data_IF_403788891294
#
_entry.id   IF_403788891294
#
_cell.length_a   1.000
_cell.length_b   1.000
_cell.length_c   1.000
_cell.angle_alpha   90.00
_cell.angle_beta   90.00
_cell.angle_gamma   90.00
#
_symmetry.space_group_name_H-M   'P 1'
#
loop_
_entity.id
_entity.type
_entity.pdbx_description
1 polymer ?
#
# COMPACT_ATOMS: atom_id res chain seq x y z
N UNK A 1 -14.97 38.29 64.05
CA UNK A 1 -14.63 39.81 64.23
C UNK A 1 -14.94 39.78 62.44
N UNK A 2 -15.97 39.82 61.43
CA UNK A 2 -17.10 40.63 61.16
C UNK A 2 -16.84 40.41 60.04
N UNK A 3 -17.19 39.90 59.01
CA UNK A 3 -18.51 39.68 58.31
C UNK A 3 -18.38 40.79 57.12
N UNK A 4 -18.85 39.63 55.76
CA UNK A 4 -20.09 40.25 54.85
C UNK A 4 -19.32 40.63 53.32
N UNK A 5 -19.68 39.74 52.49
CA UNK A 5 -20.80 40.31 51.35
C UNK A 5 -21.10 41.58 50.16
N UNK A 6 -20.84 41.32 49.25
CA UNK A 6 -21.97 40.36 48.01
C UNK A 6 -21.35 40.75 47.02
N UNK A 7 -22.01 39.69 46.20
CA UNK A 7 -22.44 39.92 44.63
C UNK A 7 -21.64 40.34 43.45
N UNK A 8 -22.33 39.12 42.47
CA UNK A 8 -22.35 39.11 41.37
C UNK A 8 -22.60 40.23 40.27
N UNK A 9 -22.43 39.92 39.27
CA UNK A 9 -22.71 40.02 37.65
C UNK A 9 -22.00 39.00 36.76
N UNK A 10 -22.78 38.64 36.05
CA UNK A 10 -22.90 37.77 34.70
C UNK A 10 -22.06 37.97 33.71
N UNK A 11 -21.04 37.39 33.46
CA UNK A 11 -20.29 37.33 31.62
C UNK A 11 -20.09 36.08 31.06
N UNK A 12 -21.62 35.86 30.65
CA UNK A 12 -21.62 34.36 29.90
C UNK A 12 -20.43 34.94 28.72
N UNK A 13 -19.64 33.99 28.63
CA UNK A 13 -18.97 33.37 27.82
C UNK A 13 -19.36 32.47 26.54
N UNK A 14 -19.83 32.65 25.33
CA UNK A 14 -19.84 31.51 24.51
C UNK A 14 -19.27 30.44 24.16
N UNK A 15 -19.17 29.07 24.68
CA UNK A 15 -18.60 28.34 24.27
C UNK A 15 -18.90 28.09 22.64
N UNK A 16 -18.00 28.64 21.89
CA UNK A 16 -18.30 27.58 20.34
C UNK A 16 -17.74 26.16 20.64
N UNK A 17 -18.27 25.72 20.10
CA UNK A 17 -18.17 23.78 20.15
C UNK A 17 -17.50 24.14 18.40
N UNK A 18 -16.35 23.83 18.61
CA UNK A 18 -15.87 23.51 17.43
C UNK A 18 -16.23 21.82 17.15
N UNK A 19 -16.76 21.85 16.04
CA UNK A 19 -17.42 20.64 15.29
C UNK A 19 -16.01 20.00 14.92
N UNK A 20 -16.08 18.72 15.20
CA UNK A 20 -14.36 18.13 14.60
C UNK A 20 -14.97 17.71 13.28
N UNK A 21 -14.21 18.18 12.56
CA UNK A 21 -14.17 18.56 11.21
C UNK A 21 -14.08 17.15 10.69
N UNK A 22 -15.27 16.71 9.93
CA UNK A 22 -15.85 15.79 8.89
C UNK A 22 -15.20 14.73 8.17
N UNK A 23 -14.82 13.40 8.60
CA UNK A 23 -13.60 12.31 7.94
C UNK A 23 -14.38 12.49 6.39
N UNK A 24 -13.33 12.84 5.50
CA UNK A 24 -13.80 13.13 4.18
C UNK A 24 -14.18 11.35 4.19
N UNK A 25 -15.15 11.13 3.85
CA UNK A 25 -15.61 8.98 3.17
C UNK A 25 -14.61 9.35 1.62
N UNK A 26 -13.79 8.74 1.69
CA UNK A 26 -12.96 8.04 0.44
C UNK A 26 -14.11 6.89 -0.30
N UNK A 27 -14.83 6.80 -0.90
CA UNK A 27 -15.77 5.97 -1.11
C UNK A 27 -15.70 5.94 -2.80
N UNK A 28 -14.77 5.81 -3.77
CA UNK A 28 -15.11 5.52 -4.77
C UNK A 28 -16.44 4.32 -5.15
N UNK A 29 -17.92 5.05 -5.49
CA UNK A 29 -18.73 3.64 -6.33
C UNK A 29 -18.23 3.32 -7.45
N UNK A 30 -17.37 2.80 -7.75
CA UNK A 30 -16.83 1.95 -9.27
C UNK A 30 -17.69 0.47 -8.52
N UNK A 31 -19.00 0.71 -9.15
CA UNK A 31 -19.99 -1.04 -9.41
C UNK A 31 -19.24 -1.96 -10.44
N UNK A 32 -18.68 -2.87 -10.22
CA UNK A 32 -18.20 -3.51 -11.34
C UNK A 32 -19.65 -4.23 -11.81
N UNK A 33 -19.59 -3.79 -13.19
CA UNK A 33 -21.08 -4.26 -13.44
C UNK A 33 -20.52 -5.71 -14.48
N UNK A 34 -21.72 -6.46 -13.21
CA UNK A 34 -22.06 -7.90 -13.51
C UNK A 34 -22.66 -8.36 -14.70
N UNK A 35 -23.01 -7.35 -14.94
CA UNK A 35 -24.36 -7.98 -16.15
C UNK A 35 -23.75 -8.14 -17.67
N UNK A 36 -22.62 -8.37 -17.64
CA UNK A 36 -21.88 -8.48 -19.07
C UNK A 36 -20.90 -9.99 -19.65
N UNK A 37 -21.65 -11.11 -18.49
CA UNK A 37 -21.16 -12.23 -18.95
C UNK A 37 -22.08 -13.53 -18.51
N UNK A 38 -22.43 -14.29 -19.94
CA UNK A 38 -23.37 -14.78 -20.05
C UNK A 38 -23.27 -16.32 -19.22
N UNK A 39 -23.93 -16.90 -18.33
CA UNK A 39 -23.67 -18.13 -17.04
C UNK A 39 -23.95 -19.41 -18.56
N UNK A 40 -22.37 -19.95 -18.41
CA UNK A 40 -22.36 -20.99 -19.26
C UNK A 40 -22.19 -22.40 -18.33
N UNK A 41 -23.11 -22.86 -17.99
CA UNK A 41 -23.62 -24.28 -17.10
C UNK A 41 -23.15 -25.13 -18.07
N UNK A 42 -21.89 -25.85 -17.87
CA UNK A 42 -21.32 -27.00 -18.23
C UNK A 42 -20.55 -27.43 -16.54
N UNK A 43 -20.68 -28.72 -16.18
CA UNK A 43 -19.73 -29.44 -14.92
C UNK A 43 -18.09 -29.44 -15.81
N UNK A 44 -17.42 -29.25 -14.77
CA UNK A 44 -16.46 -29.68 -15.16
C UNK A 44 -15.50 -29.94 -13.87
N UNK A 45 -14.85 -31.13 -13.34
CA UNK A 45 -14.27 -31.79 -12.24
C UNK A 45 -13.17 -30.71 -11.96
N UNK A 46 -12.65 -30.12 -10.83
CA UNK A 46 -11.71 -29.85 -10.39
C UNK A 46 -10.18 -29.67 -10.51
N UNK A 47 -9.57 -29.84 -12.13
CA UNK A 47 -7.92 -29.75 -11.79
C UNK A 47 -7.60 -28.26 -11.86
N UNK A 48 -6.98 -27.44 -10.96
CA UNK A 48 -6.28 -26.21 -10.50
C UNK A 48 -5.75 -26.30 -12.01
N UNK A 49 -5.74 -25.59 -12.91
CA UNK A 49 -4.76 -25.44 -13.95
C UNK A 49 -3.20 -24.52 -13.36
N UNK A 50 -2.42 -25.46 -13.84
CA UNK A 50 -0.93 -25.08 -13.72
C UNK A 50 -0.67 -23.77 -14.86
N UNK A 51 -0.28 -22.41 -14.00
CA UNK A 51 0.06 -21.20 -15.03
C UNK A 51 0.66 -22.00 -16.36
N UNK A 52 0.11 -22.00 -17.28
CA UNK A 52 0.74 -22.10 -18.84
C UNK A 52 2.26 -21.67 -19.27
N UNK A 53 2.88 -22.46 -19.10
CA UNK A 53 4.70 -22.23 -19.55
C UNK A 53 4.73 -21.83 -21.42
N UNK A 54 3.54 -21.95 -21.44
CA UNK A 54 3.39 -21.25 -23.23
C UNK A 54 3.06 -19.55 -22.90
N UNK A 55 2.56 -18.81 -21.98
CA UNK A 55 2.57 -17.69 -22.19
C UNK A 55 4.20 -16.94 -22.07
N UNK A 56 4.77 -17.38 -21.49
CA UNK A 56 6.55 -16.67 -21.56
C UNK A 56 6.86 -17.11 -22.76
N UNK A 57 6.66 -17.79 -23.40
CA UNK A 57 7.50 -18.49 -24.48
C UNK A 57 7.07 -17.39 -25.99
N UNK A 58 5.41 -16.66 -26.11
CA UNK A 58 4.59 -15.67 -26.81
C UNK A 58 5.44 -14.51 -26.15
N UNK A 59 5.92 -14.42 -25.10
CA UNK A 59 5.80 -12.60 -24.97
C UNK A 59 7.75 -12.40 -25.09
N UNK A 60 8.54 -13.59 -25.50
CA UNK A 60 10.10 -13.20 -26.16
C UNK A 60 10.01 -12.65 -27.77
N UNK A 61 9.09 -12.48 -28.03
CA UNK A 61 9.40 -12.33 -30.09
C UNK A 61 8.69 -10.53 -29.42
N UNK A 62 8.53 -10.01 -28.10
CA UNK A 62 7.99 -8.18 -28.25
C UNK A 62 9.50 -8.26 -27.40
N UNK A 63 10.69 -8.12 -28.37
CA UNK A 63 12.08 -7.19 -28.22
C UNK A 63 11.72 -5.69 -28.59
N UNK A 64 11.48 -4.63 -28.06
CA UNK A 64 11.11 -3.04 -28.35
C UNK A 64 9.82 -2.97 -28.09
N UNK A 65 8.51 -3.08 -27.41
CA UNK A 65 7.30 -2.35 -26.82
C UNK A 65 7.84 -1.39 -26.09
N UNK A 66 8.31 -0.54 -25.47
CA UNK A 66 8.19 0.44 -24.71
C UNK A 66 7.19 0.69 -24.17
N UNK A 67 6.98 0.28 -22.55
CA UNK A 67 5.37 0.01 -21.93
C UNK A 67 4.80 1.66 -22.10
N UNK A 68 3.83 1.73 -22.16
CA UNK A 68 2.98 3.08 -22.32
C UNK A 68 3.06 3.78 -20.94
N UNK A 69 3.41 4.77 -20.90
CA UNK A 69 4.35 5.22 -19.37
C UNK A 69 2.91 6.50 -19.40
N UNK A 70 2.48 6.78 -18.25
CA UNK A 70 0.97 7.87 -17.77
C UNK A 70 2.16 8.65 -16.81
N UNK A 71 1.67 10.27 -17.39
CA UNK A 71 1.97 11.09 -16.54
C UNK A 71 1.26 11.88 -15.73
N UNK A 72 1.32 12.06 -14.68
CA UNK A 72 -0.01 12.94 -14.08
C UNK A 72 1.17 14.58 -13.01
N UNK A 73 0.52 15.40 -13.35
CA UNK A 73 1.30 16.70 -12.98
C UNK A 73 0.27 17.80 -12.42
N UNK A 74 0.64 19.10 -11.25
CA UNK A 74 0.09 19.48 -10.84
C UNK A 74 1.53 20.33 -10.95
N UNK A 75 0.91 21.66 -10.32
CA UNK A 75 1.79 22.77 -10.12
C UNK A 75 3.56 22.93 -9.24
N UNK A 76 3.83 22.02 -8.57
CA UNK A 76 4.37 21.26 -7.57
C UNK A 76 5.20 19.87 -8.09
N UNK A 77 4.14 19.14 -8.29
CA UNK A 77 5.21 17.97 -8.31
C UNK A 77 4.44 16.97 -10.03
N UNK A 78 5.36 16.19 -10.12
CA UNK A 78 5.17 15.02 -11.45
C UNK A 78 5.09 13.70 -10.81
N UNK A 79 4.19 12.43 -11.14
CA UNK A 79 4.48 11.50 -11.12
C UNK A 79 3.97 10.63 -12.31
N UNK A 80 5.22 9.77 -12.33
CA UNK A 80 4.99 8.50 -13.52
C UNK A 80 4.69 7.35 -13.15
N UNK A 81 3.93 6.62 -14.01
CA UNK A 81 3.00 5.49 -13.74
C UNK A 81 3.57 4.82 -14.82
N UNK A 82 3.11 3.41 -14.44
CA UNK A 82 3.18 2.44 -15.67
C UNK A 82 2.40 0.98 -15.60
N UNK A 83 0.86 1.51 -15.76
CA UNK A 83 -0.52 0.38 -15.46
C UNK A 83 0.04 -0.35 -15.81
N UNK A 84 0.93 -0.96 -17.44
CA UNK A 84 1.11 -2.40 -17.53
C UNK A 84 2.34 -3.55 -17.13
N UNK A 85 2.64 -2.60 -15.79
CA UNK A 85 3.51 -3.32 -14.97
C UNK A 85 3.08 -2.67 -13.37
N UNK A 86 1.78 -3.50 -13.31
CA UNK A 86 1.48 -3.44 -11.72
C UNK A 86 0.64 -2.48 -11.31
N UNK A 87 0.66 -2.05 -11.81
CA UNK A 87 -0.19 -0.49 -11.48
C UNK A 87 1.36 0.68 -10.84
N UNK A 88 2.38 -0.12 -11.26
CA UNK A 88 3.66 1.09 -10.32
C UNK A 88 3.86 2.61 -10.57
N UNK A 89 4.37 2.56 -9.37
CA UNK A 89 4.63 4.57 -9.64
C UNK A 89 6.41 4.07 -10.23
N UNK A 90 6.45 4.62 -10.74
CA UNK A 90 7.82 4.74 -11.59
C UNK A 90 8.62 5.67 -10.67
N UNK A 91 8.10 7.15 -10.97
CA UNK A 91 8.97 7.99 -10.24
C UNK A 91 7.92 9.29 -9.58
N UNK A 92 8.33 9.70 -8.52
CA UNK A 92 7.31 11.13 -8.18
C UNK A 92 8.50 12.00 -7.95
N UNK A 93 8.89 13.75 -8.54
CA UNK A 93 9.32 14.62 -8.25
C UNK A 93 8.74 15.80 -8.19
N UNK A 94 9.90 16.62 -7.40
CA UNK A 94 9.56 17.92 -7.40
C UNK A 94 9.66 18.81 -8.90
N UNK A 95 9.00 19.31 -9.47
CA UNK A 95 9.20 20.26 -10.72
C UNK A 95 10.22 21.25 -10.80
N UNK A 96 10.36 21.72 -9.50
CA UNK A 96 11.11 23.20 -9.75
C UNK A 96 12.73 22.21 -9.30
N UNK A 97 12.83 21.31 -8.72
CA UNK A 97 14.49 21.01 -8.51
C UNK A 97 15.08 19.63 -9.26
N UNK A 98 13.54 18.88 -9.61
CA UNK A 98 13.81 17.58 -9.74
C UNK A 98 14.26 16.62 -8.90
N UNK A 99 13.76 16.84 -7.56
CA UNK A 99 14.09 16.42 -6.29
C UNK A 99 13.20 15.03 -6.20
N UNK A 100 13.49 14.04 -5.98
CA UNK A 100 13.04 12.33 -5.84
C UNK A 100 12.34 12.62 -4.68
N UNK A 101 11.02 12.24 -4.51
CA UNK A 101 10.12 12.23 -3.53
C UNK A 101 9.56 10.65 -3.40
N UNK A 102 9.60 9.73 -4.13
CA UNK A 102 9.97 8.56 -4.40
C UNK A 102 11.23 7.71 -4.94
N UNK A 103 12.03 7.07 -5.00
CA UNK A 103 13.15 6.55 -5.28
C UNK A 103 12.99 6.29 -6.82
N UNK A 104 14.08 6.82 -7.53
CA UNK A 104 13.85 6.89 -8.51
C UNK A 104 14.03 5.17 -9.57
N UNK A 105 13.77 5.34 -10.74
CA UNK A 105 13.66 3.53 -11.16
C UNK A 105 15.41 3.65 -11.55
N UNK A 106 15.52 2.49 -11.28
CA UNK A 106 16.88 1.85 -12.02
C UNK A 106 17.08 2.04 -13.79
N UNK A 107 18.04 2.14 -14.26
CA UNK A 107 18.00 2.23 -15.66
C UNK A 107 17.11 1.37 -16.82
N UNK A 108 17.12 -0.31 -16.07
CA UNK A 108 16.74 -1.19 -16.44
C UNK A 108 15.41 -1.58 -15.80
N UNK A 109 14.86 -0.93 -14.71
CA UNK A 109 13.78 -1.26 -14.24
C UNK A 109 12.39 -1.51 -15.14
N UNK A 110 12.36 -0.82 -15.91
CA UNK A 110 11.04 -0.84 -16.68
C UNK A 110 11.57 -1.78 -17.82
N UNK A 111 13.00 -1.74 -18.49
CA UNK A 111 13.15 -2.95 -19.51
C UNK A 111 12.96 -4.30 -18.99
N UNK A 112 13.29 -4.32 -17.87
CA UNK A 112 13.38 -5.87 -16.91
C UNK A 112 11.99 -6.23 -16.29
N UNK A 113 11.04 -5.04 -16.38
CA UNK A 113 9.59 -5.14 -15.90
C UNK A 113 9.92 -5.55 -14.22
N UNK A 114 10.81 -4.71 -14.00
CA UNK A 114 10.82 -5.01 -12.33
C UNK A 114 10.16 -3.79 -11.48
N UNK A 115 8.57 -4.06 -10.78
CA UNK A 115 8.08 -3.20 -10.07
C UNK A 115 8.72 -3.25 -8.75
N UNK A 116 9.39 -4.29 -8.71
CA UNK A 116 10.33 -3.80 -6.99
C UNK A 116 11.29 -3.05 -6.72
N UNK A 117 11.66 -2.38 -8.50
CA UNK A 117 12.72 -1.46 -8.67
C UNK A 117 12.48 -0.31 -9.37
N UNK A 118 11.01 0.22 -8.96
CA UNK A 118 10.54 1.45 -9.24
C UNK A 118 9.93 2.27 -7.85
N UNK A 119 8.90 3.17 -7.88
CA UNK A 119 8.97 4.40 -6.76
C UNK A 119 8.10 3.14 -5.65
N UNK A 120 7.09 2.41 -6.46
CA UNK A 120 6.21 1.67 -5.41
C UNK A 120 5.46 0.70 -6.22
N UNK A 121 4.33 0.12 -5.84
CA UNK A 121 3.58 -0.34 -6.21
C UNK A 121 2.28 -0.69 -5.28
N UNK A 122 1.07 -1.22 -5.48
CA UNK A 122 0.16 -1.77 -4.83
C UNK A 122 0.19 -3.47 -3.94
N UNK A 123 -0.28 -4.08 -3.02
CA UNK A 123 -0.46 -4.89 -2.68
C UNK A 123 -1.52 -5.70 -2.11
N UNK A 124 -1.82 -6.51 -3.57
CA UNK A 124 -3.42 -6.84 -3.27
C UNK A 124 -3.35 -8.31 -3.98
N UNK A 125 -4.36 -9.49 -3.24
CA UNK A 125 -5.01 -9.38 -2.32
C UNK A 125 -4.56 -9.30 -1.10
N UNK A 126 -2.75 -9.33 -0.57
CA UNK A 126 -2.72 -9.65 0.75
C UNK A 126 -0.94 -8.64 0.52
N UNK A 127 -0.31 -8.36 1.82
CA UNK A 127 0.42 -7.60 1.96
C UNK A 127 1.59 -8.60 2.33
N UNK A 128 2.88 -8.81 1.83
CA UNK A 128 4.18 -9.70 2.34
C UNK A 128 3.96 -11.23 2.21
N UNK A 129 4.43 -11.65 2.97
CA UNK A 129 4.96 -13.24 2.97
C UNK A 129 3.53 -14.48 3.53
N UNK A 130 3.55 -15.46 2.84
CA UNK A 130 2.44 -16.42 3.64
C UNK A 130 3.92 -17.36 3.15
N UNK A 131 3.74 -18.25 4.53
CA UNK A 131 4.13 -19.39 4.71
C UNK A 131 3.56 -20.44 4.70
N UNK A 132 3.92 -21.65 4.57
CA UNK A 132 3.44 -23.17 4.03
C UNK A 132 2.31 -23.22 3.03
N UNK A 133 3.13 -22.22 1.86
CA UNK A 133 2.88 -22.83 0.52
C UNK A 133 1.19 -22.41 0.25
N UNK A 134 0.32 -21.30 0.94
CA UNK A 134 -1.24 -21.09 1.15
C UNK A 134 -1.64 -21.28 2.66
N UNK A 135 -2.90 -21.01 2.65
CA UNK A 135 -4.10 -20.88 3.55
C UNK A 135 -5.23 -21.08 3.52
N UNK A 136 -5.94 -21.35 4.64
CA UNK A 136 -7.22 -21.91 4.94
C UNK A 136 -8.30 -20.86 4.31
N UNK A 137 -8.94 -21.40 3.58
CA UNK A 137 -10.70 -20.33 3.50
C UNK A 137 -11.70 -21.28 3.90
N UNK A 138 -12.87 -20.61 3.83
CA UNK A 138 -14.06 -21.94 4.08
C UNK A 138 -14.10 -22.41 3.32
N UNK A 139 -13.57 -22.09 1.71
CA UNK A 139 -14.10 -23.61 0.64
C UNK A 139 -12.87 -24.92 0.64
N UNK A 140 -11.70 -24.44 2.09
CA UNK A 140 -10.55 -25.37 2.04
C UNK A 140 -9.29 -24.61 1.79
N UNK A 141 -8.23 -25.35 1.85
CA UNK A 141 -6.61 -24.50 1.81
C UNK A 141 -6.67 -24.33 0.09
N UNK A 142 -6.37 -22.79 -0.08
CA UNK A 142 -5.84 -22.22 -0.82
C UNK A 142 -3.99 -22.66 -1.09
N UNK A 143 -3.88 -23.10 -2.28
CA UNK A 143 -2.33 -23.26 -2.19
C UNK A 143 -1.82 -22.07 -3.23
N UNK A 144 -0.76 -22.02 -2.86
CA UNK A 144 0.41 -21.00 -3.53
C UNK A 144 1.26 -21.12 -3.84
N UNK A 145 1.81 -20.84 -4.62
CA UNK A 145 3.17 -20.89 -5.16
C UNK A 145 3.99 -19.44 -5.04
N UNK A 146 5.52 -19.34 -4.79
CA UNK A 146 6.51 -18.76 -5.01
C UNK A 146 6.24 -17.66 -6.11
N UNK A 147 6.44 -17.07 -6.04
CA UNK A 147 5.11 -15.82 -7.29
C UNK A 147 7.01 -14.63 -7.33
N UNK A 148 8.36 -14.61 -6.43
CA UNK A 148 9.39 -13.79 -6.89
C UNK A 148 10.61 -15.19 -6.85
N UNK A 149 11.47 -14.60 -7.57
CA UNK A 149 12.54 -15.50 -8.24
C UNK A 149 13.56 -15.36 -6.24
N UNK A 150 13.27 -14.31 -5.50
CA UNK A 150 14.13 -14.41 -4.68
C UNK A 150 14.08 -14.28 -3.05
N UNK A 151 12.27 -15.06 -3.06
CA UNK A 151 11.59 -15.27 -1.99
C UNK A 151 11.19 -16.47 -2.52
N UNK A 152 11.51 -17.74 -1.07
CA UNK A 152 10.70 -18.96 -1.43
C UNK A 152 9.66 -19.19 -1.09
N UNK A 153 8.57 -18.04 -0.64
CA UNK A 153 7.18 -17.62 -0.26
C UNK A 153 6.44 -16.39 -1.18
N UNK A 154 5.02 -17.48 -1.45
CA UNK A 154 4.10 -16.21 -1.97
C UNK A 154 4.23 -14.98 -1.59
N UNK A 155 4.38 -13.52 -2.01
CA UNK A 155 4.60 -12.69 -1.32
C UNK A 155 4.20 -11.39 -2.23
N UNK A 156 3.20 -10.72 -1.79
CA UNK A 156 2.82 -9.33 -1.87
C UNK A 156 1.53 -9.69 -3.00
N UNK A 157 0.77 -10.63 -2.98
CA UNK A 157 -0.40 -11.04 -3.64
C UNK A 157 0.06 -10.90 -5.03
N UNK A 158 -1.12 -10.70 -6.37
CA UNK A 158 -0.44 -11.20 -7.88
C UNK A 158 -0.52 -9.84 -8.25
N UNK A 159 -1.45 -8.90 -7.91
CA UNK A 159 -1.56 -7.48 -8.27
C UNK A 159 -0.31 -6.81 -8.92
N UNK A 160 0.74 -6.53 -8.45
CA UNK A 160 1.82 -6.07 -8.83
C UNK A 160 2.52 -7.00 -9.80
N UNK A 161 2.08 -7.80 -10.42
CA UNK A 161 3.07 -8.41 -11.40
C UNK A 161 1.91 -8.69 -12.60
N UNK A 162 0.58 -8.10 -12.71
CA UNK A 162 -0.58 -7.88 -13.98
C UNK A 162 -0.37 -6.56 -14.21
N UNK A 163 -1.00 -6.71 -15.43
CA UNK A 163 -1.37 -5.00 -16.12
C UNK A 163 -2.96 -4.97 -15.99
N UNK A 164 -2.69 -3.41 -15.56
CA UNK A 164 -3.86 -2.97 -15.49
C UNK A 164 -4.34 -2.18 -16.06
N UNK A 165 -5.62 -1.93 -16.50
CA UNK A 165 -6.78 -1.38 -17.46
C UNK A 165 -6.65 0.52 -16.88
N UNK A 166 -6.31 0.92 -18.01
CA UNK A 166 -6.98 2.63 -17.63
C UNK A 166 -8.24 2.70 -18.25
N UNK A 167 -9.11 3.12 -17.23
CA UNK A 167 -10.71 3.66 -17.06
C UNK A 167 -10.62 4.81 -17.28
N UNK A 168 -10.16 5.79 -16.50
CA UNK A 168 -10.86 7.09 -16.63
C UNK A 168 -8.79 7.35 -16.67
N UNK A 169 -8.53 9.17 -17.33
CA UNK A 169 -7.47 9.92 -16.92
C UNK A 169 -7.65 11.19 -17.63
N UNK A 170 -6.96 12.19 -16.91
CA UNK A 170 -6.87 13.48 -16.60
C UNK A 170 -5.29 13.81 -16.66
N UNK A 171 -5.16 15.17 -16.40
CA UNK A 171 -3.28 15.48 -16.07
C UNK A 171 -3.00 15.23 -14.31
N UNK A 172 -4.15 15.25 -13.77
CA UNK A 172 -4.15 15.07 -12.26
C UNK A 172 -4.55 13.60 -11.75
N UNK A 173 -5.43 13.17 -12.16
CA UNK A 173 -6.48 11.91 -11.79
C UNK A 173 -6.02 10.98 -13.19
N UNK A 174 -5.87 9.95 -12.42
CA UNK A 174 -6.26 8.35 -13.07
C UNK A 174 -6.90 7.05 -12.60
N UNK A 175 -8.05 6.13 -12.90
CA UNK A 175 -8.67 5.22 -12.75
C UNK A 175 -7.95 4.47 -13.19
N UNK A 176 -7.21 3.11 -12.83
CA UNK A 176 -7.22 1.77 -12.91
C UNK A 176 -7.92 0.74 -12.74
N UNK A 177 -7.87 -0.17 -13.16
CA UNK A 177 -8.48 -1.31 -13.06
C UNK A 177 -7.72 -2.50 -13.39
N UNK A 178 -7.73 -3.88 -12.29
CA UNK A 178 -7.81 -5.14 -12.93
C UNK A 178 -8.62 -5.87 -12.42
N UNK A 179 -9.02 -7.09 -13.26
CA UNK A 179 -9.88 -8.47 -13.26
C UNK A 179 -8.94 -9.20 -13.15
N UNK A 180 -9.23 -9.70 -11.87
CA UNK A 180 -7.90 -11.08 -11.65
C UNK A 180 -8.67 -12.27 -11.43
N UNK A 181 -7.98 -13.57 -11.75
CA UNK A 181 -8.62 -14.75 -11.48
C UNK A 181 -7.57 -15.59 -10.63
N UNK A 182 -6.39 -14.75 -10.25
CA UNK A 182 -5.49 -15.52 -9.48
C UNK A 182 -5.22 -14.78 -8.17
N UNK A 183 -5.08 -15.10 -7.05
CA UNK A 183 -5.38 -16.82 -6.37
C UNK A 183 -6.84 -16.66 -6.39
N UNK A 184 -7.69 -16.36 -6.21
CA UNK A 184 -8.89 -16.01 -6.65
C UNK A 184 -9.80 -15.08 -7.39
N UNK A 185 -11.05 -15.11 -8.13
CA UNK A 185 -11.67 -14.14 -8.81
C UNK A 185 -11.50 -12.87 -8.04
N UNK A 186 -11.09 -11.85 -8.46
CA UNK A 186 -11.27 -10.23 -7.65
C UNK A 186 -10.98 -9.04 -9.20
N UNK A 187 -11.74 -7.95 -8.41
CA UNK A 187 -11.55 -6.78 -9.06
C UNK A 187 -11.20 -5.61 -8.10
N UNK A 188 -9.93 -5.20 -8.76
CA UNK A 188 -9.51 -3.93 -7.77
C UNK A 188 -9.58 -2.63 -8.69
N UNK A 189 -9.66 -1.56 -8.00
CA UNK A 189 -9.19 -0.19 -8.56
C UNK A 189 -8.53 0.48 -7.81
N UNK A 190 -7.43 0.89 -8.49
CA UNK A 190 -6.62 2.33 -8.06
C UNK A 190 -6.79 3.47 -9.10
N UNK A 191 -7.35 4.62 -7.77
CA UNK A 191 -7.53 5.99 -7.83
C UNK A 191 -6.38 6.43 -7.51
N UNK A 192 -5.78 7.12 -8.16
CA UNK A 192 -4.46 8.08 -7.99
C UNK A 192 -4.70 9.74 -8.69
N UNK A 193 -4.52 10.58 -7.76
CA UNK A 193 -4.81 11.76 -7.62
C UNK A 193 -3.50 12.86 -7.23
N UNK A 194 -2.91 13.52 -8.00
CA UNK A 194 -2.39 14.40 -7.84
C UNK A 194 -2.64 15.87 -7.76
N UNK A 195 -2.63 17.14 -6.87
CA UNK A 195 -2.87 17.97 -6.64
C UNK A 195 -2.08 18.91 -5.64
N UNK A 196 -1.93 20.27 -5.71
CA UNK A 196 -1.12 21.06 -4.78
C UNK A 196 -0.22 20.40 -4.10
N UNK A 197 0.49 19.07 -4.84
CA UNK A 197 1.57 18.39 -4.18
C UNK A 197 1.32 17.80 -3.03
N UNK A 198 -0.08 16.90 -3.54
CA UNK A 198 -0.19 15.51 -2.43
C UNK A 198 -0.67 14.95 -3.86
N UNK A 199 0.15 14.08 -3.18
CA UNK A 199 -0.17 12.52 -3.89
C UNK A 199 -1.22 11.62 -3.44
N UNK A 200 -2.36 11.44 -3.68
CA UNK A 200 -3.46 10.60 -3.17
C UNK A 200 -3.88 9.37 -3.77
N UNK A 201 -3.61 8.33 -3.22
CA UNK A 201 -4.11 6.61 -3.50
C UNK A 201 -5.32 5.85 -3.05
N UNK A 202 -6.28 5.62 -3.87
CA UNK A 202 -7.29 4.86 -3.03
C UNK A 202 -7.69 3.69 -3.59
N UNK A 203 -7.40 2.50 -3.05
CA UNK A 203 -7.34 1.10 -3.45
C UNK A 203 -8.83 0.55 -3.30
N UNK A 204 -9.52 -0.61 -3.79
CA UNK A 204 -10.64 -0.57 -3.61
C UNK A 204 -10.40 -1.76 -3.89
N UNK A 205 -11.06 -2.81 -3.23
CA UNK A 205 -10.98 -4.48 -3.94
C UNK A 205 -12.27 -5.45 -3.87
N UNK A 206 -12.87 -5.87 -4.79
CA UNK A 206 -14.35 -6.98 -4.31
C UNK A 206 -13.87 -8.38 -5.15
N UNK A 207 -14.10 -9.02 -3.90
CA UNK A 207 -14.18 -10.35 -3.88
C UNK A 207 -15.30 -10.77 -5.10
N UNK A 208 -14.83 -11.43 -6.22
CA UNK A 208 -15.61 -12.19 -7.09
C UNK A 208 -15.99 -13.60 -7.46
N UNK A 209 -14.97 -14.30 -6.45
CA UNK A 209 -15.35 -15.88 -6.31
C UNK A 209 -16.55 -16.14 -5.69
N UNK A 210 -16.90 -17.41 -6.12
CA UNK A 210 -18.12 -17.65 -4.90
C UNK A 210 -17.86 -18.39 -3.49
N UNK A 211 -17.00 -18.95 -3.53
CA UNK A 211 -16.28 -19.37 -2.51
C UNK A 211 -15.44 -17.79 -1.31
N UNK A 212 -15.88 -17.84 -0.16
CA UNK A 212 -15.31 -16.65 0.24
C UNK A 212 -13.83 -16.77 0.34
N UNK A 213 -12.90 -16.16 0.35
CA UNK A 213 -11.79 -15.49 0.80
C UNK A 213 -11.23 -14.65 1.72
N UNK A 214 -9.97 -15.04 2.37
CA UNK A 214 -8.89 -13.89 2.56
C UNK A 214 -8.50 -12.65 1.97
N UNK A 215 -8.74 -11.11 2.65
CA UNK A 215 -8.30 -10.47 1.66
C UNK A 215 -7.66 -9.29 2.56
N UNK A 216 -6.36 -9.01 1.96
CA UNK A 216 -5.59 -7.82 2.95
C UNK A 216 -4.91 -6.59 1.48
N UNK A 217 -4.84 -5.25 1.90
CA UNK A 217 -4.65 -4.55 0.94
C UNK A 217 -2.90 -3.80 1.39
N UNK A 218 -1.89 -3.41 0.83
CA UNK A 218 -1.03 -2.61 1.22
C UNK A 218 -0.60 -1.67 -0.01
N UNK A 219 0.19 -0.57 -0.13
CA UNK A 219 1.06 -0.19 -0.85
C UNK A 219 2.88 0.00 -0.51
N UNK A 220 3.57 -0.80 -1.57
CA UNK A 220 4.95 -0.53 -1.07
C UNK A 220 5.33 0.69 -2.18
N UNK A 221 5.52 1.82 -1.05
CA UNK A 221 6.37 3.16 -1.47
C UNK A 221 7.86 2.62 -1.01
N UNK A 222 8.96 3.02 -1.83
CA UNK A 222 10.17 3.23 -1.44
C UNK A 222 10.54 4.97 -1.65
N UNK A 223 11.12 5.31 -0.53
CA UNK A 223 11.45 6.28 -0.04
C UNK A 223 12.97 7.10 -0.37
N UNK A 224 13.71 7.83 -0.91
CA UNK A 224 14.94 8.49 -0.76
C UNK A 224 14.88 8.10 0.74
N UNK A 225 16.76 7.86 1.04
CA UNK A 225 17.58 7.71 2.15
C UNK A 225 18.44 8.58 2.18
N UNK A 226 18.77 9.66 2.74
CA UNK A 226 20.40 10.35 2.56
C UNK A 226 20.75 10.18 4.00
N UNK A 227 21.56 10.89 4.94
CA UNK A 227 22.31 10.71 6.40
C UNK A 227 21.32 11.50 7.04
N UNK A 228 20.69 12.79 6.33
CA UNK A 228 19.35 13.22 6.97
C UNK A 228 18.26 12.87 7.42
N UNK A 229 17.88 12.07 6.72
CA UNK A 229 16.83 11.68 6.23
C UNK A 229 16.10 11.04 8.19
N UNK A 230 15.12 11.78 8.14
CA UNK A 230 14.71 11.41 9.48
C UNK A 230 12.72 10.92 9.55
N UNK A 231 12.34 10.30 9.86
CA UNK A 231 10.85 9.68 10.26
C UNK A 231 10.60 9.85 11.69
N UNK A 232 8.83 10.32 11.46
CA UNK A 232 7.87 10.16 12.68
C UNK A 232 6.93 9.33 12.56
N UNK A 233 6.71 9.06 13.36
CA UNK A 233 5.67 8.02 13.26
C UNK A 233 5.35 7.13 14.76
N UNK A 234 3.63 6.95 15.22
CA UNK A 234 3.25 5.97 16.37
C UNK A 234 2.51 5.04 15.58
N UNK A 235 3.39 3.64 16.93
CA UNK A 235 2.91 2.61 16.64
C UNK A 235 2.88 2.07 18.44
N UNK A 236 2.37 1.03 18.88
CA UNK A 236 2.40 0.34 19.91
C UNK A 236 3.02 -0.82 19.77
N UNK A 237 3.48 -1.92 18.83
CA UNK A 237 3.79 -3.21 18.81
C UNK A 237 4.47 -3.31 17.56
N UNK A 238 5.76 -4.11 17.47
CA UNK A 238 6.13 -4.54 16.84
C UNK A 238 6.20 -6.15 15.97
N UNK A 239 6.08 -6.85 15.30
CA UNK A 239 6.51 -8.58 14.96
C UNK A 239 7.71 -8.19 14.69
N UNK A 240 8.29 -9.54 15.87
CA UNK A 240 10.05 -9.68 15.49
C UNK A 240 9.62 -10.52 14.77
N UNK A 241 10.75 -10.75 13.94
CA UNK A 241 10.83 -11.94 12.48
C UNK A 241 11.94 -12.74 12.87
N UNK A 242 12.10 -13.98 12.28
CA UNK A 242 13.00 -14.89 11.86
C UNK A 242 13.80 -14.63 10.73
N UNK A 243 14.78 -15.27 10.45
CA UNK A 243 16.16 -15.08 9.25
C UNK A 243 15.03 -15.42 8.17
N UNK A 244 14.09 -15.76 8.04
CA UNK A 244 12.73 -16.29 7.15
C UNK A 244 11.92 -15.12 6.71
N UNK A 245 12.00 -13.89 7.16
CA UNK A 245 11.16 -12.73 7.78
C UNK A 245 10.13 -13.31 8.17
N UNK A 246 9.66 -14.08 8.68
CA UNK A 246 7.73 -14.90 9.16
C UNK A 246 8.24 -14.33 10.44
N UNK A 247 6.79 -13.62 11.23
CA UNK A 247 6.81 -13.03 12.32
C UNK A 247 6.72 -14.52 13.36
N UNK A 248 7.61 -14.00 14.56
CA UNK A 248 7.69 -15.01 15.66
C UNK A 248 7.18 -14.35 16.94
N UNK A 249 7.27 -13.06 17.11
CA UNK A 249 6.96 -12.96 18.38
C UNK A 249 6.47 -11.21 18.21
N UNK A 250 5.11 -11.19 18.92
CA UNK A 250 4.78 -9.75 19.08
C UNK A 250 5.22 -8.94 20.79
N UNK A 251 5.59 -7.92 20.70
CA UNK A 251 6.33 -6.88 21.59
C UNK A 251 5.90 -5.27 21.53
N UNK A 252 6.28 -5.03 22.54
CA UNK A 252 6.46 -3.52 22.49
C UNK A 252 7.64 -3.17 21.78
N UNK A 253 7.88 -2.14 21.46
CA UNK A 253 8.85 -1.47 20.94
C UNK A 253 10.04 -1.29 21.04
N UNK A 254 11.24 -1.56 20.86
CA UNK A 254 12.31 -1.34 20.97
C UNK A 254 12.79 0.02 20.85
N UNK A 255 13.60 0.67 21.98
CA UNK A 255 14.13 2.17 21.94
C UNK A 255 14.85 3.05 20.85
N UNK A 256 15.92 1.68 19.88
CA UNK A 256 16.33 2.01 18.71
C UNK A 256 14.96 1.61 17.66
N UNK A 257 13.74 1.46 17.45
CA UNK A 257 12.72 1.66 16.78
C UNK A 257 11.69 2.62 16.80
N UNK A 258 11.56 3.18 18.06
CA UNK A 258 10.63 4.36 18.19
C UNK A 258 10.80 5.56 17.73
N UNK A 259 9.69 5.62 17.19
CA UNK A 259 9.66 6.81 16.30
C UNK A 259 8.51 7.92 16.56
N UNK A 260 8.34 7.98 17.66
CA UNK A 260 6.92 8.58 18.36
C UNK A 260 7.84 10.51 18.40
N UNK A 261 8.86 10.94 17.97
CA UNK A 261 9.42 11.68 18.02
C UNK A 261 10.76 11.55 16.24
N UNK A 262 10.40 12.85 15.95
CA UNK A 262 11.69 12.70 14.20
C UNK A 262 13.25 12.27 14.81
N UNK A 263 13.49 10.92 14.54
CA UNK A 263 14.38 10.49 14.40
C UNK A 263 15.09 9.89 13.06
N UNK A 264 16.85 9.92 13.28
CA UNK A 264 17.58 9.13 11.86
C UNK A 264 16.97 7.63 12.16
N UNK A 265 16.76 7.56 10.22
CA UNK A 265 16.82 5.95 10.17
C UNK A 265 17.83 5.45 10.88
N UNK A 266 17.36 4.07 11.34
CA UNK A 266 18.98 2.80 11.54
C UNK A 266 19.88 2.59 10.60
N UNK A 267 20.76 2.71 11.16
CA UNK A 267 22.34 2.15 10.14
C UNK A 267 22.16 0.77 10.20
N UNK A 268 21.40 -0.03 11.28
CA UNK A 268 20.79 -1.90 10.99
C UNK A 268 19.50 -2.25 10.02
N UNK A 269 19.97 -3.09 10.07
CA UNK A 269 18.72 -4.07 9.01
C UNK A 269 17.21 -3.75 10.04
N UNK A 270 16.26 -3.12 9.58
CA UNK A 270 14.79 -3.15 9.64
C UNK A 270 13.75 -3.62 8.67
N UNK A 271 13.18 -4.76 9.10
CA UNK A 271 12.00 -5.69 7.85
C UNK A 271 11.08 -6.07 9.12
N UNK A 272 10.49 -5.59 9.43
CA UNK A 272 9.47 -5.31 10.48
C UNK A 272 8.15 -5.06 10.59
N UNK A 273 6.91 -5.63 10.60
CA UNK A 273 5.90 -4.93 10.87
C UNK A 273 5.31 -4.51 12.39
N UNK A 274 4.92 -3.09 11.83
CA UNK A 274 4.28 -2.19 13.56
C UNK A 274 2.98 -2.46 13.47
N UNK A 275 2.41 -2.88 14.78
CA UNK A 275 0.83 -2.68 14.87
C UNK A 275 0.55 -1.08 15.80
N UNK A 276 -0.58 -1.68 15.80
CA UNK A 276 -1.19 0.02 16.54
C UNK A 276 -1.19 1.21 16.29
N UNK A 277 -1.14 1.65 14.47
CA UNK A 277 -0.32 2.71 13.86
C UNK A 277 -2.00 3.41 13.65
N UNK A 278 -1.41 4.32 14.35
CA UNK A 278 -2.49 5.66 13.89
C UNK A 278 -2.89 6.21 12.45
N UNK A 279 -2.18 5.53 11.72
CA UNK A 279 -2.32 6.02 10.39
C UNK A 279 -1.25 6.87 9.73
N UNK A 280 -0.47 7.76 10.54
CA UNK A 280 0.52 9.05 10.49
C UNK A 280 1.85 8.65 10.88
N UNK A 281 2.61 9.19 9.41
CA UNK A 281 3.95 9.00 9.99
C UNK A 281 4.36 10.83 8.90
N UNK A 282 5.64 11.06 8.96
CA UNK A 282 5.88 12.22 8.51
C UNK A 282 7.61 11.92 8.26
N UNK A 283 8.28 11.66 7.35
CA UNK A 283 9.49 11.96 6.46
C UNK A 283 10.18 13.12 6.53
N UNK A 284 10.86 13.53 6.86
CA UNK A 284 11.93 14.76 6.77
C UNK A 284 12.82 14.69 5.84
N UNK A 285 13.00 15.22 5.01
CA UNK A 285 14.36 15.29 3.92
C UNK A 285 15.20 16.66 4.03
N UNK A 286 16.02 17.11 4.94
CA UNK A 286 16.21 18.10 4.62
C UNK A 286 17.34 18.05 3.59
N UNK A 287 18.37 17.12 3.13
CA UNK A 287 19.26 17.39 2.17
C UNK A 287 18.43 17.56 0.97
N UNK A 288 17.13 17.18 0.48
CA UNK A 288 16.24 16.82 -0.68
C UNK A 288 15.76 18.65 -0.68
N UNK A 289 15.35 19.34 0.85
CA UNK A 289 14.75 20.32 0.87
C UNK A 289 13.48 20.13 1.19
N UNK A 290 13.11 18.97 1.50
CA UNK A 290 11.23 18.48 1.92
C UNK A 290 11.12 18.04 2.86
N UNK A 291 9.73 18.11 3.27
CA UNK A 291 9.21 16.35 4.09
C UNK A 291 8.06 16.08 2.82
N UNK A 292 7.55 15.02 3.46
CA UNK A 292 6.52 14.16 3.25
C UNK A 292 5.44 14.33 4.34
N UNK A 293 4.14 14.59 4.66
CA UNK A 293 3.64 13.84 5.54
C UNK A 293 2.56 13.04 4.90
N UNK A 294 2.15 12.21 5.74
CA UNK A 294 1.65 10.68 5.02
C UNK A 294 0.41 10.20 5.85
N UNK A 295 -0.66 10.08 5.74
CA UNK A 295 -1.73 9.56 6.09
C UNK A 295 -2.08 8.22 5.20
N UNK A 296 -2.50 7.82 6.44
CA UNK A 296 -3.24 5.96 5.89
C UNK A 296 -4.90 5.58 6.67
N UNK A 297 -5.45 5.51 5.93
CA UNK A 297 -6.89 4.96 6.20
C UNK A 297 -7.05 3.37 5.80
N UNK A 298 -7.74 2.47 6.74
CA UNK A 298 -8.52 1.44 6.63
C UNK A 298 -6.96 0.36 7.02
N UNK A 299 -6.17 0.58 7.44
CA UNK A 299 -4.37 0.50 7.74
C UNK A 299 -4.53 0.41 9.52
N UNK A 300 -3.97 -0.36 9.81
CA UNK A 300 -3.53 -0.07 11.38
C UNK A 300 -2.01 -0.84 11.93
N UNK A 301 -1.47 -1.17 10.63
CA UNK A 301 0.09 -0.79 10.33
C UNK A 301 0.19 -0.68 9.61
N UNK A 302 2.03 -0.66 9.49
CA UNK A 302 2.61 -0.55 8.72
C UNK A 302 4.23 -1.81 8.75
N UNK A 303 4.57 -1.71 7.59
CA UNK A 303 5.96 -2.32 7.52
C UNK A 303 7.03 -1.19 7.04
N UNK A 304 8.36 -1.03 8.00
CA UNK A 304 9.09 -0.58 7.80
C UNK A 304 10.43 -1.85 7.59
N UNK A 305 11.05 -1.04 6.27
CA UNK A 305 12.16 -1.80 5.72
C UNK A 305 13.29 -0.95 5.40
N UNK A 306 14.19 -0.92 6.30
CA UNK A 306 15.70 -0.04 6.41
C UNK A 306 16.41 -0.94 5.92
N UNK A 307 17.18 -1.33 4.82
CA UNK A 307 18.40 -1.87 4.40
C UNK A 307 19.66 -1.59 4.51
N UNK A 308 20.79 -2.40 4.78
CA UNK A 308 21.77 -1.30 5.45
C UNK A 308 22.44 -1.16 3.88
N UNK A 309 23.42 0.00 4.01
CA UNK A 309 24.00 0.29 3.05
C UNK A 309 23.85 1.13 1.85
N UNK A 310 21.92 1.09 1.63
CA UNK A 310 21.29 1.35 0.54
C UNK A 310 20.73 2.69 0.63
N UNK A 311 20.20 3.56 -0.34
CA UNK A 311 19.99 4.95 -0.49
C UNK A 311 18.58 5.07 -0.43
N UNK A 312 17.65 3.93 -0.02
CA UNK A 312 16.33 4.32 0.12
C UNK A 312 15.73 3.77 1.28
N UNK A 313 14.26 3.24 2.40
CA UNK A 313 13.45 2.54 2.95
C UNK A 313 12.40 2.80 2.23
N UNK A 314 11.31 1.70 2.83
CA UNK A 314 10.00 1.67 2.70
C UNK A 314 9.33 1.91 3.97
N UNK A 315 8.47 2.91 3.69
CA UNK A 315 6.96 2.48 5.20
C UNK A 315 6.07 2.51 4.88
N UNK A 316 5.34 1.05 4.71
CA UNK A 316 4.40 0.66 3.55
C UNK A 316 3.02 0.25 4.77
N UNK A 317 1.78 1.34 4.30
CA UNK A 317 0.67 1.26 5.07
C UNK A 317 0.06 -0.06 4.69
N UNK A 318 -0.20 -1.02 5.41
CA UNK A 318 -0.32 -2.11 5.14
C UNK A 318 -1.88 -2.80 5.97
N UNK A 319 -3.19 -3.40 5.73
CA UNK A 319 -4.30 -3.51 6.97
C UNK A 319 -4.05 -5.03 7.45
N UNK A 320 -2.40 -5.31 7.55
CA UNK A 320 -2.67 -6.72 8.27
C UNK A 320 -0.96 -7.14 8.31
N UNK A 321 -0.87 -7.50 9.74
CA UNK A 321 0.96 -7.82 9.66
C UNK A 321 1.45 -9.30 8.69
N UNK A 322 2.45 -9.32 8.80
CA UNK A 322 3.01 -10.06 7.84
C UNK A 322 2.74 -11.24 8.00
N UNK A 323 2.44 -12.76 7.14
CA UNK A 323 1.74 -13.71 7.47
C UNK A 323 0.78 -13.76 7.89
N UNK A 324 -0.53 -12.90 8.12
CA UNK A 324 -1.67 -12.82 9.41
C UNK A 324 -2.30 -13.80 8.91
N UNK A 325 -2.42 -14.70 7.66
CA UNK A 325 -3.12 -15.46 7.19
C UNK A 325 -2.74 -17.06 8.45
N UNK A 326 -1.93 -17.18 8.82
CA UNK A 326 -1.55 -17.84 9.73
C UNK A 326 -1.36 -17.31 11.30
N UNK A 327 -1.39 -16.17 11.31
CA UNK A 327 -1.85 -15.91 12.65
C UNK A 327 -3.13 -16.06 13.56
N UNK A 328 -3.41 -15.97 14.65
CA UNK A 328 -4.46 -16.53 15.74
C UNK A 328 -5.11 -15.22 15.01
N UNK A 329 -6.45 -15.60 14.85
CA UNK A 329 -7.78 -14.38 14.51
C UNK A 329 -7.30 -13.89 13.74
N UNK A 330 -6.11 -14.20 12.37
CA UNK A 330 -5.96 -13.36 11.53
C UNK A 330 -6.06 -11.74 11.24
N UNK A 331 -5.40 -11.37 11.98
CA UNK A 331 -5.63 -9.49 12.42
C UNK A 331 -5.61 -8.84 10.90
N UNK A 332 -6.23 -7.93 10.49
CA UNK A 332 -6.85 -6.95 9.82
C UNK A 332 -7.01 -7.28 7.92
N UNK A 333 -6.80 -8.88 8.40
CA UNK A 333 -7.69 -9.29 7.02
C UNK A 333 -9.41 -9.25 7.40
N UNK A 334 -9.80 -9.51 5.47
CA UNK A 334 -10.92 -9.83 5.98
C UNK A 334 -11.24 -10.64 4.90
N UNK A 335 -12.17 -11.40 5.24
CA UNK A 335 -13.16 -12.84 4.96
C UNK A 335 -13.88 -12.16 3.84
N UNK A 336 -14.00 -12.16 3.11
CA UNK A 336 -15.25 -11.49 1.93
C UNK A 336 -15.77 -12.37 1.09
N UNK A 337 -17.43 -12.39 1.21
CA UNK A 337 -18.58 -13.17 0.15
C UNK A 337 -18.40 -12.64 -1.09
N UNK A 338 -18.50 -13.58 -2.01
CA UNK A 338 -18.75 -12.47 -3.11
C UNK A 338 -19.46 -11.46 -3.40
N UNK A 339 -18.75 -10.24 -3.88
CA UNK A 339 -19.58 -9.10 -4.15
C UNK A 339 -19.17 -7.81 -2.94
N UNK A 340 -18.52 -8.17 -1.81
CA UNK A 340 -18.09 -7.82 -0.62
C UNK A 340 -16.63 -7.28 -1.19
N UNK A 341 -16.51 -5.98 -0.38
CA UNK A 341 -15.14 -5.25 -0.85
C UNK A 341 -14.63 -5.14 0.57
N UNK A 342 -13.26 -4.63 0.35
CA UNK A 342 -12.46 -3.96 1.27
C UNK A 342 -11.81 -2.94 0.61
N UNK A 343 -10.96 -1.35 1.43
CA UNK A 343 -10.43 -0.48 0.82
C UNK A 343 -9.42 -0.12 1.83
N UNK A 344 -8.43 0.44 1.10
CA UNK A 344 -6.88 1.09 2.11
C UNK A 344 -6.87 2.61 0.88
N UNK A 345 -6.79 3.32 1.85
CA UNK A 345 -6.22 4.81 0.54
C UNK A 345 -5.01 4.99 1.71
N UNK A 346 -3.88 6.18 0.77
CA UNK A 346 -2.45 6.33 1.15
C UNK A 346 -2.35 8.06 0.78
N UNK A 347 -2.23 9.03 1.33
CA UNK A 347 -1.82 10.09 1.15
C UNK A 347 -0.25 10.61 1.23
N UNK A 348 -0.05 11.37 0.49
CA UNK A 348 1.42 11.95 0.72
C UNK A 348 1.72 13.44 0.44
N UNK A 349 1.53 14.34 1.33
CA UNK A 349 1.90 15.89 0.76
C UNK A 349 3.23 16.19 1.47
N UNK A 350 3.81 16.83 0.21
CA UNK A 350 4.75 17.68 -0.28
C UNK A 350 5.14 18.87 0.22
N UNK A 351 5.73 19.14 1.64
CA UNK A 351 5.77 21.00 1.62
C UNK A 351 7.73 20.71 1.78
N UNK A 352 7.84 22.05 1.32
CA UNK A 352 8.96 22.57 0.95
C UNK A 352 9.70 23.07 2.10
N UNK A 353 11.34 22.94 2.47
CA UNK A 353 11.49 23.64 3.42
C UNK A 353 12.36 24.71 3.61
#
# INVERSE_FOLDING_TARGET
MGARLARDEDDAVSKETEEPASRASFAPTVRCDVSLYPLATSGFAHKNPAFPTSVFSTLQNKANMTLPLLHLEDELTRLTLAPHLGASLVDWTLRSSGAQLLRPPTPQALENRLPGKLGGFPLIPWSNRIANGGFDCPGGWLALEANSPNDPFPIHGSAWQQPWQVIEQSAQDVLLQLDSQYPFAYCASLRIRLSGGQLQIAMHVTHMAEQAAWHGLGLHPYFPRTASTRLQTRASEVWLCDASKLPTELRGIPAEWDFQHARLLPDTLVDNGFGGWDGHCLIQQPDLGYELECRASGSDYFLLYCPVGLDFFCIEPVSHPVNAHHLPGRPGLRLLEQGQSVALGFSMQCRLL
#
